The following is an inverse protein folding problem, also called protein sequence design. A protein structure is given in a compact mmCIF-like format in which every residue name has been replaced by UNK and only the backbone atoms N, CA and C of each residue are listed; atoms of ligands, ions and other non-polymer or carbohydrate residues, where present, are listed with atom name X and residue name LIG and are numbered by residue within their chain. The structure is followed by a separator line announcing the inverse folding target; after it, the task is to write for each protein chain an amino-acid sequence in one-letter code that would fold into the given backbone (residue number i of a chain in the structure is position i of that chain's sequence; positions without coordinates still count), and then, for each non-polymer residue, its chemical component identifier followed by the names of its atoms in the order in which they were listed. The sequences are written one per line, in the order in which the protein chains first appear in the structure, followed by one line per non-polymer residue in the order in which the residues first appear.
data_IF_871891188447
#
_entry.id   IF_871891188447
#
_cell.length_a   1.000
_cell.length_b   1.000
_cell.length_c   1.000
_cell.angle_alpha   90.00
_cell.angle_beta   90.00
_cell.angle_gamma   90.00
#
_symmetry.space_group_name_H-M   'P 1'
#
loop_
_entity.id
_entity.type
_entity.pdbx_description
1 polymer ?
#
# COMPACT_ATOMS: atom_id res chain seq x y z
N UNK A 1 -7.09 -6.37 -10.76
CA UNK A 1 -7.90 -5.60 -10.43
C UNK A 1 -7.33 -3.94 -9.75
N UNK A 2 -7.97 -2.93 -10.46
CA UNK A 2 -7.87 -1.64 -10.08
C UNK A 2 -8.15 -1.42 -8.25
N UNK A 3 -6.99 -1.37 -7.48
CA UNK A 3 -7.67 -0.91 -6.13
C UNK A 3 -6.45 0.28 -5.64
N UNK A 4 -7.48 1.39 -4.95
CA UNK A 4 -7.07 2.54 -4.30
C UNK A 4 -7.12 2.24 -3.01
N UNK A 5 -5.81 2.27 -1.87
CA UNK A 5 -5.39 1.88 -1.07
C UNK A 5 -5.47 3.18 -0.60
N UNK A 6 -5.96 3.27 0.75
CA UNK A 6 -5.45 4.93 2.19
C UNK A 6 -4.68 3.91 3.04
N UNK A 7 -3.48 4.07 3.21
CA UNK A 7 -2.13 3.57 4.19
C UNK A 7 -1.60 4.74 4.98
N UNK A 8 -1.83 4.37 6.07
CA UNK A 8 -1.63 5.12 7.29
C UNK A 8 0.19 4.96 7.21
N UNK A 9 0.95 6.20 6.84
CA UNK A 9 2.69 5.87 6.88
C UNK A 9 2.88 7.06 7.80
N UNK A 10 3.94 6.32 8.37
CA UNK A 10 4.49 7.36 9.60
C UNK A 10 6.06 6.74 10.16
N UNK A 11 6.95 8.01 10.13
CA UNK A 11 8.56 7.47 9.65
C UNK A 11 8.35 6.67 11.34
N UNK A 12 7.91 6.71 12.29
CA UNK A 12 8.61 6.61 13.51
C UNK A 12 7.46 7.11 14.49
N UNK A 13 7.36 6.47 16.00
CA UNK A 13 6.72 6.85 16.94
C UNK A 13 6.39 8.47 17.33
N UNK A 14 7.61 9.17 17.23
CA UNK A 14 7.45 10.45 17.33
C UNK A 14 7.12 11.35 16.54
N UNK A 15 6.80 10.94 14.91
CA UNK A 15 6.73 11.45 13.61
C UNK A 15 5.28 11.67 13.78
N UNK A 16 4.45 13.07 12.79
CA UNK A 16 3.20 13.11 13.02
C UNK A 16 3.00 12.04 11.50
N UNK A 17 2.24 10.80 11.39
CA UNK A 17 1.45 10.15 10.57
C UNK A 17 0.37 10.70 9.86
N UNK A 18 0.29 10.13 8.59
CA UNK A 18 -1.16 10.90 7.47
C UNK A 18 -1.31 9.60 6.66
N UNK A 19 -2.61 9.69 6.06
CA UNK A 19 -3.39 8.63 5.47
C UNK A 19 -2.57 8.93 3.87
N UNK A 20 -2.01 8.22 3.41
CA UNK A 20 -1.47 8.01 2.06
C UNK A 20 -2.47 7.43 1.09
N UNK A 21 -2.49 7.71 -0.17
CA UNK A 21 -3.39 7.10 -1.13
C UNK A 21 -2.54 6.48 -1.92
N UNK A 22 -2.59 5.34 -2.25
CA UNK A 22 -1.81 4.84 -3.84
C UNK A 22 -2.81 3.88 -4.16
N UNK A 23 -3.04 4.35 -6.14
CA UNK A 23 -3.43 3.32 -7.13
C UNK A 23 -2.43 1.93 -7.32
N UNK A 24 -3.06 0.86 -7.05
CA UNK A 24 -2.31 -0.18 -7.15
C UNK A 24 -3.13 -0.83 -8.25
N UNK A 25 -2.36 -0.91 -9.44
CA UNK A 25 -2.77 -1.54 -10.85
C UNK A 25 -2.75 -3.25 -10.87
N UNK A 26 -3.07 -4.04 -11.34
CA UNK A 26 -2.40 -5.34 -11.98
C UNK A 26 -2.35 -6.38 -11.05
N UNK A 27 -3.56 -6.00 -10.03
CA UNK A 27 -3.33 -7.03 -8.75
C UNK A 27 -3.84 -8.24 -9.15
N UNK A 28 -4.22 -9.37 -9.18
CA UNK A 28 -4.76 -10.90 -9.03
C UNK A 28 -5.95 -10.49 -8.13
N UNK A 29 -7.13 -11.39 -8.43
CA UNK A 29 -8.00 -11.73 -8.24
C UNK A 29 -8.46 -12.47 -6.29
N UNK A 30 -7.37 -13.42 -6.79
CA UNK A 30 -6.57 -14.81 -6.44
C UNK A 30 -5.33 -14.55 -5.41
N UNK A 31 -4.84 -12.78 -5.23
CA UNK A 31 -3.95 -12.98 -4.27
C UNK A 31 -4.50 -12.48 -3.11
N UNK A 32 -3.49 -12.86 -2.26
CA UNK A 32 -3.87 -12.30 -0.04
C UNK A 32 -3.70 -11.11 -0.58
N UNK A 33 -4.05 -10.32 0.65
CA UNK A 33 -3.77 -8.90 1.04
C UNK A 33 -2.35 -8.49 1.51
N UNK A 34 -1.45 -9.63 1.73
CA UNK A 34 -0.20 -9.43 2.29
C UNK A 34 0.84 -9.36 0.86
N UNK A 35 0.56 -10.69 -0.02
CA UNK A 35 1.08 -10.18 -1.39
C UNK A 35 0.42 -8.66 -2.33
N UNK A 36 -0.42 -8.06 -1.86
CA UNK A 36 -0.72 -7.22 -2.93
C UNK A 36 0.06 -5.43 -1.74
N UNK A 37 0.54 -6.01 -0.25
CA UNK A 37 1.31 -4.75 0.14
C UNK A 37 2.76 -5.00 -0.69
N UNK A 38 3.23 -6.53 -0.52
CA UNK A 38 4.25 -6.85 -1.10
C UNK A 38 4.58 -6.11 -2.39
N UNK A 39 3.80 -6.28 -3.40
CA UNK A 39 3.76 -5.63 -5.12
C UNK A 39 3.74 -4.22 -4.80
N UNK A 40 3.15 -3.48 -3.80
CA UNK A 40 3.22 -2.19 -3.54
C UNK A 40 4.30 -1.33 -3.02
N UNK A 41 4.58 -1.90 -2.13
CA UNK A 41 6.08 -1.70 -1.85
C UNK A 41 7.31 -1.55 -2.61
N UNK A 42 7.05 -3.12 -3.22
CA UNK A 42 8.16 -3.05 -4.84
C UNK A 42 7.84 -1.99 -5.41
N UNK A 43 6.90 -1.33 -5.68
CA UNK A 43 6.57 -0.04 -6.28
C UNK A 43 7.08 1.36 -5.75
N UNK A 44 7.57 1.08 -4.52
CA UNK A 44 7.80 2.29 -4.26
C UNK A 44 9.41 2.87 -3.66
N UNK A 45 9.76 1.49 -4.38
CA UNK A 45 11.44 1.51 -4.06
C UNK A 45 12.12 1.84 -5.20
#
# INVERSE_FOLDING_TARGET
MNLTLKIWRQKNAASKGKFVTYKVTDISASSSFLEMMDVLNESLV
#
